data_IF_618701968191
#
_entry.id   IF_618701968191
#
_cell.length_a   1.000
_cell.length_b   1.000
_cell.length_c   1.000
_cell.angle_alpha   90.00
_cell.angle_beta   90.00
_cell.angle_gamma   90.00
#
_symmetry.space_group_name_H-M   'P 1'
#
loop_
_entity.id
_entity.type
_entity.pdbx_description
1 polymer ?
#
# COMPACT_ATOMS: atom_id res chain seq x y z
N UNK A 1 29.79 27.03 9.82
CA UNK A 1 28.70 26.23 9.88
C UNK A 1 28.18 25.96 11.18
N UNK A 2 26.58 25.30 11.09
CA UNK A 2 25.69 25.14 12.27
C UNK A 2 26.56 23.63 12.75
N UNK A 3 26.64 23.56 14.47
CA UNK A 3 27.07 22.12 14.87
C UNK A 3 26.33 21.57 14.34
N UNK A 4 26.87 20.32 14.24
CA UNK A 4 26.10 19.20 14.18
C UNK A 4 25.21 18.35 15.11
N UNK A 5 25.70 19.03 16.50
CA UNK A 5 24.32 18.48 17.36
C UNK A 5 23.49 19.16 17.33
N UNK A 6 23.35 20.51 17.09
CA UNK A 6 22.30 21.51 17.36
C UNK A 6 21.57 21.45 15.24
N UNK A 7 22.09 20.52 14.62
CA UNK A 7 21.05 20.24 13.80
C UNK A 7 20.51 18.10 14.08
N UNK A 8 21.13 17.75 14.69
CA UNK A 8 20.37 16.47 15.06
C UNK A 8 19.82 16.76 16.55
N UNK A 9 19.52 18.30 17.06
CA UNK A 9 18.22 18.04 17.76
C UNK A 9 17.13 18.86 17.29
N UNK A 10 17.61 19.58 16.37
CA UNK A 10 16.52 20.40 15.32
C UNK A 10 16.17 19.12 14.88
N UNK A 11 16.53 18.32 14.04
CA UNK A 11 15.65 16.63 13.42
C UNK A 11 15.17 15.36 14.21
N UNK A 12 15.63 15.73 15.42
CA UNK A 12 14.90 14.85 16.37
C UNK A 12 13.72 15.40 16.92
N UNK A 13 13.11 16.41 16.46
CA UNK A 13 11.79 16.64 16.80
C UNK A 13 11.13 15.95 15.68
N UNK A 14 11.62 15.85 14.44
CA UNK A 14 10.55 15.42 13.42
C UNK A 14 10.52 14.04 13.64
N UNK A 15 9.16 13.09 13.95
CA UNK A 15 8.88 12.07 13.99
C UNK A 15 8.68 11.59 13.09
N UNK A 16 9.48 10.07 12.42
CA UNK A 16 9.16 9.46 11.16
C UNK A 16 8.78 8.54 11.39
N UNK A 17 7.61 8.09 9.91
CA UNK A 17 6.75 7.49 10.39
C UNK A 17 7.88 5.89 9.58
N UNK A 18 7.34 4.63 10.92
CA UNK A 18 5.95 4.52 11.22
C UNK A 18 5.39 5.07 12.78
N UNK A 19 6.20 5.56 13.47
CA UNK A 19 6.06 6.00 14.30
C UNK A 19 5.18 7.58 15.03
N UNK A 20 5.74 8.03 13.65
CA UNK A 20 4.65 9.22 13.89
C UNK A 20 3.35 9.12 13.66
N UNK A 21 2.49 8.05 13.53
CA UNK A 21 1.28 7.22 13.28
C UNK A 21 1.04 6.75 14.76
N UNK A 22 1.24 6.81 15.93
CA UNK A 22 1.16 5.85 17.02
C UNK A 22 1.44 7.32 18.01
N UNK A 23 2.44 8.01 17.54
CA UNK A 23 2.58 9.51 18.68
C UNK A 23 1.53 10.50 18.96
N UNK A 24 0.95 10.05 20.17
CA UNK A 24 0.29 11.32 20.66
C UNK A 24 -0.19 12.40 19.99
N UNK A 25 -1.19 13.17 19.53
CA UNK A 25 -1.25 14.52 18.33
C UNK A 25 -0.51 15.74 19.52
N UNK A 26 -0.83 15.99 21.16
CA UNK A 26 0.34 16.98 21.59
C UNK A 26 1.30 17.23 21.75
N UNK A 27 2.01 15.47 22.10
CA UNK A 27 3.20 15.64 21.82
C UNK A 27 4.08 15.39 20.30
N UNK A 28 3.14 15.12 19.21
CA UNK A 28 3.42 15.75 17.98
C UNK A 28 3.70 17.39 17.90
N UNK A 29 2.45 18.00 18.40
CA UNK A 29 2.61 19.24 18.50
C UNK A 29 3.33 19.72 19.40
N UNK A 30 3.85 19.74 20.11
CA UNK A 30 4.80 20.01 21.35
C UNK A 30 6.01 19.62 20.28
N UNK A 31 6.59 18.62 19.97
CA UNK A 31 7.57 18.72 19.22
C UNK A 31 7.81 19.72 17.68
N UNK A 32 6.90 19.92 17.49
CA UNK A 32 6.66 21.61 16.45
C UNK A 32 7.29 22.66 16.94
N UNK A 33 6.63 23.02 18.29
CA UNK A 33 6.72 24.54 18.73
C UNK A 33 8.32 24.15 19.27
N UNK A 34 8.70 22.54 19.81
CA UNK A 34 10.02 22.58 20.28
C UNK A 34 11.49 22.97 18.94
N UNK A 35 10.81 22.09 17.96
CA UNK A 35 11.96 22.37 16.63
C UNK A 35 11.87 23.96 16.43
N UNK A 36 10.54 24.76 16.47
CA UNK A 36 10.73 26.22 15.81
C UNK A 36 11.46 27.29 16.78
N UNK A 37 11.62 26.68 18.14
CA UNK A 37 12.64 27.37 19.24
C UNK A 37 13.39 27.15 18.81
N UNK A 38 13.87 25.87 18.70
CA UNK A 38 15.77 25.83 18.24
C UNK A 38 16.25 26.49 16.91
N UNK A 39 15.09 26.02 16.19
CA UNK A 39 15.49 26.67 14.99
C UNK A 39 15.35 28.57 15.00
N UNK A 40 14.82 28.74 15.61
CA UNK A 40 15.21 30.55 16.14
C UNK A 40 16.37 30.74 16.89
N UNK A 41 17.00 30.07 17.60
CA UNK A 41 18.11 30.08 18.18
C UNK A 41 19.49 29.71 17.69
N UNK A 42 19.21 29.34 16.80
CA UNK A 42 20.25 28.59 15.68
C UNK A 42 20.43 29.81 14.36
N UNK A 43 19.20 30.24 14.22
CA UNK A 43 19.19 31.10 13.48
C UNK A 43 20.00 32.77 14.13
N UNK A 44 19.61 33.35 15.28
CA UNK A 44 20.04 34.17 15.97
C UNK A 44 21.62 34.13 15.94
N UNK A 45 21.90 32.41 16.42
CA UNK A 45 23.58 31.82 16.74
C UNK A 45 24.36 32.32 15.29
N UNK A 46 23.69 31.66 14.45
CA UNK A 46 24.51 31.45 13.13
C UNK A 46 23.92 32.36 11.91
N UNK A 47 24.25 33.92 12.04
CA UNK A 47 23.38 34.37 11.31
C UNK A 47 23.79 34.25 9.23
N UNK A 48 25.19 34.06 9.69
CA UNK A 48 25.96 33.55 8.21
C UNK A 48 26.52 32.33 7.78
N UNK A 49 25.98 31.77 8.55
CA UNK A 49 26.25 30.05 8.24
C UNK A 49 25.83 29.71 6.81
N UNK A 50 26.49 29.02 6.14
CA UNK A 50 26.70 28.29 4.62
C UNK A 50 25.52 27.44 4.35
N UNK A 51 24.84 26.90 5.56
CA UNK A 51 24.27 25.75 6.20
C UNK A 51 22.77 26.27 6.34
N UNK A 52 22.40 27.55 6.41
CA UNK A 52 21.53 28.12 7.62
C UNK A 52 20.22 27.58 6.85
N UNK A 53 20.16 27.53 5.54
CA UNK A 53 18.77 27.14 4.95
C UNK A 53 18.64 25.85 5.48
N UNK A 54 19.33 24.79 5.63
CA UNK A 54 18.79 24.07 6.75
C UNK A 54 17.86 24.04 8.14
N UNK A 55 18.16 24.83 8.64
CA UNK A 55 17.55 25.17 9.82
C UNK A 55 16.24 26.10 9.70
N UNK A 56 16.37 26.75 8.36
CA UNK A 56 15.23 27.71 7.61
C UNK A 56 14.20 26.89 7.31
N UNK A 57 14.71 25.37 6.20
CA UNK A 57 13.71 24.67 5.65
C UNK A 57 12.80 23.34 6.83
N UNK A 58 13.45 23.72 8.42
CA UNK A 58 13.36 22.61 9.59
C UNK A 58 11.91 23.91 10.13
N UNK A 59 12.33 25.18 10.24
CA UNK A 59 11.50 25.85 10.51
C UNK A 59 9.91 26.24 9.97
N UNK A 60 10.52 26.43 8.54
CA UNK A 60 8.98 26.68 7.73
C UNK A 60 8.10 25.21 8.03
N UNK A 61 8.62 24.09 8.22
CA UNK A 61 8.15 22.55 8.10
C UNK A 61 7.44 22.58 9.39
N UNK A 62 8.39 22.88 10.57
CA UNK A 62 7.66 22.81 12.00
C UNK A 62 6.54 23.88 11.91
N UNK A 63 6.41 25.04 11.53
CA UNK A 63 5.40 26.27 11.51
C UNK A 63 4.14 25.51 10.61
N UNK A 64 4.84 24.75 9.13
CA UNK A 64 3.56 24.70 8.74
C UNK A 64 3.19 23.05 9.06
N UNK A 65 3.43 22.61 10.22
CA UNK A 65 3.11 21.59 11.07
C UNK A 65 2.17 21.86 11.95
N UNK A 66 2.53 22.89 12.59
CA UNK A 66 1.41 23.60 13.54
C UNK A 66 0.18 24.53 13.16
N UNK A 67 0.13 24.84 11.72
CA UNK A 67 -0.58 25.16 11.22
C UNK A 67 -1.72 24.12 10.43
N UNK A 68 -0.94 22.78 10.68
CA UNK A 68 -2.04 21.75 9.57
C UNK A 68 -2.44 20.89 10.54
N UNK A 69 -1.73 20.92 12.07
CA UNK A 69 -1.98 20.16 13.20
C UNK A 69 -2.82 20.82 13.87
N UNK A 70 -2.81 22.03 14.54
CA UNK A 70 -3.84 22.81 15.11
C UNK A 70 -5.02 23.79 14.73
N UNK A 71 -4.75 24.16 13.00
CA UNK A 71 -5.00 25.22 12.58
C UNK A 71 -4.42 27.05 12.89
N UNK A 72 -3.12 27.09 13.45
CA UNK A 72 -2.61 28.13 13.51
C UNK A 72 -2.36 28.61 12.54
N UNK A 73 -3.09 29.81 12.89
CA UNK A 73 -2.73 31.11 11.32
C UNK A 73 -2.05 31.90 11.59
N UNK A 74 -1.19 31.91 12.38
CA UNK A 74 0.02 32.91 13.26
C UNK A 74 1.27 32.01 12.60
N UNK A 75 1.52 30.89 12.83
CA UNK A 75 2.26 29.96 12.61
C UNK A 75 2.30 30.29 11.14
N UNK A 76 1.38 29.99 10.36
CA UNK A 76 1.09 30.05 9.10
C UNK A 76 1.92 31.12 8.68
N UNK A 77 1.18 32.29 8.98
CA UNK A 77 1.95 33.62 8.63
C UNK A 77 3.78 33.74 9.16
N UNK A 78 4.04 33.17 9.76
CA UNK A 78 5.56 33.31 10.11
C UNK A 78 5.99 32.11 9.15
N UNK A 79 5.40 31.33 8.86
CA UNK A 79 6.23 30.33 7.79
C UNK A 79 6.50 30.52 6.59
N UNK A 80 5.38 32.32 5.89
CA UNK A 80 5.49 32.54 4.59
C UNK A 80 6.54 33.65 4.87
N UNK A 81 6.76 34.27 5.99
CA UNK A 81 7.40 35.34 6.10
C UNK A 81 8.99 34.77 5.95
N UNK A 82 9.25 33.74 6.65
CA UNK A 82 10.35 32.77 6.94
C UNK A 82 10.73 32.57 5.76
N UNK A 83 9.78 31.75 4.37
CA UNK A 83 9.97 31.57 3.32
C UNK A 83 10.41 32.46 2.22
N UNK A 84 9.82 33.87 2.24
CA UNK A 84 10.27 35.31 2.08
C UNK A 84 11.72 35.19 2.16
N UNK A 85 11.95 35.48 3.66
CA UNK A 85 12.80 35.49 3.85
C UNK A 85 14.37 34.94 3.28
N UNK A 86 14.09 33.60 3.36
CA UNK A 86 14.91 32.45 2.74
C UNK A 86 14.60 32.27 0.69
N UNK A 87 14.04 32.53 0.39
CA UNK A 87 14.47 32.87 -0.90
C UNK A 87 14.95 33.87 -1.60
N UNK A 88 14.85 34.93 -0.84
CA UNK A 88 15.97 36.40 -0.71
C UNK A 88 17.34 36.37 -0.23
N UNK A 89 17.18 35.18 0.59
CA UNK A 89 18.88 35.06 0.96
C UNK A 89 19.74 34.08 -0.04
N UNK A 90 18.98 33.45 -0.91
CA UNK A 90 19.25 32.86 -2.08
C UNK A 90 20.30 31.41 -1.31
N UNK A 91 19.04 30.99 -1.68
CA UNK A 91 19.23 28.84 -1.97
C UNK A 91 20.11 28.58 -2.27
N UNK A 92 21.04 27.69 -2.14
CA UNK A 92 21.46 26.37 -2.97
C UNK A 92 20.45 26.12 -4.12
N UNK A 93 20.63 25.45 -5.41
CA UNK A 93 19.66 25.36 -6.06
C UNK A 93 19.12 23.69 -5.88
N UNK A 94 17.66 23.79 -5.92
CA UNK A 94 16.91 22.76 -5.61
C UNK A 94 16.84 22.36 -4.08
N UNK A 95 17.18 23.33 -3.45
CA UNK A 95 17.08 23.23 -1.44
C UNK A 95 15.65 23.99 -1.31
N UNK A 96 15.13 24.77 -1.97
CA UNK A 96 14.31 25.71 -1.75
C UNK A 96 12.84 25.08 -1.94
N UNK A 97 12.68 24.12 -1.74
CA UNK A 97 11.73 23.19 -2.34
C UNK A 97 10.48 23.52 -0.42
N UNK A 98 10.88 23.22 0.36
CA UNK A 98 10.33 24.03 1.61
C UNK A 98 9.77 25.12 1.47
N UNK A 99 10.28 25.73 0.74
CA UNK A 99 10.36 27.61 0.84
C UNK A 99 8.92 27.80 -0.01
N UNK A 100 9.19 27.09 -1.43
CA UNK A 100 8.38 27.48 -2.64
C UNK A 100 7.08 26.44 -1.99
N UNK A 101 6.66 25.51 -1.91
CA UNK A 101 5.55 24.96 -1.07
C UNK A 101 4.76 25.69 -0.25
N UNK A 102 5.67 26.19 0.48
CA UNK A 102 5.00 27.04 1.96
C UNK A 102 4.21 28.20 0.97
N UNK A 103 4.95 28.71 -0.03
CA UNK A 103 4.50 30.38 -0.77
C UNK A 103 3.57 29.63 -1.76
N UNK A 104 3.57 28.75 -2.50
CA UNK A 104 2.70 27.89 -3.20
C UNK A 104 1.33 27.94 -2.74
N UNK A 105 1.34 27.47 -1.09
CA UNK A 105 0.25 27.32 -0.68
C UNK A 105 -0.17 28.51 0.05
N UNK A 106 0.53 30.04 0.30
CA UNK A 106 0.04 30.96 0.23
C UNK A 106 -0.82 31.49 -0.96
N UNK A 107 0.25 31.28 -2.55
CA UNK A 107 -0.84 31.49 -3.45
C UNK A 107 -2.00 31.27 -3.58
N UNK A 108 -2.13 29.12 -3.16
CA UNK A 108 -3.43 29.12 -3.76
C UNK A 108 -4.71 29.55 -2.53
N UNK A 109 -4.41 30.58 -1.63
CA UNK A 109 -5.23 31.02 -0.71
C UNK A 109 -6.05 32.16 -1.14
N UNK A 110 -5.35 33.02 -2.22
CA UNK A 110 -6.07 34.39 -2.93
C UNK A 110 -7.09 33.92 -3.45
N UNK A 111 -8.65 34.66 -3.34
CA UNK A 111 -9.40 34.78 -3.83
C UNK A 111 -9.72 34.06 -5.52
N UNK A 112 -8.97 35.11 -6.41
CA UNK A 112 -8.97 34.89 -7.63
C UNK A 112 -7.30 33.81 -8.13
N UNK A 113 -6.81 32.71 -7.03
CA UNK A 113 -6.11 31.57 -7.44
C UNK A 113 -6.35 30.49 -8.52
N UNK A 114 -5.56 30.89 -9.30
CA UNK A 114 -5.62 29.52 -10.48
C UNK A 114 -4.76 28.37 -9.75
N UNK A 115 -5.42 27.17 -8.98
CA UNK A 115 -4.48 26.44 -8.63
C UNK A 115 -3.85 25.62 -9.41
N UNK A 116 -4.68 25.59 -10.89
CA UNK A 116 -3.17 24.31 -11.77
C UNK A 116 -2.67 25.54 -12.23
N UNK A 117 -2.16 26.51 -12.39
CA UNK A 117 -1.33 27.64 -12.41
C UNK A 117 -0.55 27.71 -11.60
N UNK A 118 -0.83 27.69 -10.34
CA UNK A 118 0.06 27.82 -9.28
C UNK A 118 1.13 26.88 -8.67
N UNK A 119 0.15 25.55 -8.85
CA UNK A 119 1.08 24.50 -8.76
C UNK A 119 2.07 24.02 -10.37
N UNK A 120 1.82 24.32 -11.32
CA UNK A 120 2.57 24.27 -12.54
C UNK A 120 3.69 24.99 -12.19
N UNK A 121 3.46 26.26 -12.44
CA UNK A 121 4.80 27.48 -11.41
C UNK A 121 5.57 26.75 -10.77
N UNK A 122 5.15 26.67 -9.73
CA UNK A 122 5.68 25.94 -8.46
C UNK A 122 6.89 24.52 -8.87
N UNK A 123 6.25 23.80 -9.87
CA UNK A 123 6.97 22.98 -10.52
C UNK A 123 8.00 23.20 -11.22
N UNK A 124 7.77 24.12 -12.44
CA UNK A 124 8.55 24.90 -13.24
C UNK A 124 10.03 25.67 -12.16
N UNK A 125 9.33 26.25 -11.34
CA UNK A 125 10.64 26.78 -10.34
C UNK A 125 11.47 25.91 -9.73
N UNK A 126 11.01 24.81 -9.49
CA UNK A 126 11.84 23.49 -8.69
C UNK A 126 12.38 22.50 -9.83
N UNK A 127 12.40 22.98 -11.00
CA UNK A 127 13.08 22.60 -12.48
C UNK A 127 12.57 21.85 -13.08
N UNK A 128 10.95 21.91 -13.10
CA UNK A 128 9.95 21.28 -13.94
C UNK A 128 9.77 20.02 -14.08
N UNK A 129 9.64 19.08 -15.19
CA UNK A 129 9.16 17.33 -14.92
C UNK A 129 10.31 16.60 -14.67
N UNK A 130 11.76 17.25 -14.82
CA UNK A 130 12.83 16.52 -14.49
C UNK A 130 13.15 17.22 -12.80
N UNK A 131 12.36 17.64 -12.07
CA UNK A 131 12.37 18.29 -10.71
C UNK A 131 12.36 17.42 -9.91
N UNK A 132 12.77 17.30 -9.07
CA UNK A 132 13.67 15.69 -7.73
C UNK A 132 12.54 15.39 -7.14
N UNK A 133 12.28 14.45 -6.69
CA UNK A 133 11.18 13.78 -6.01
C UNK A 133 10.40 14.60 -4.84
N UNK A 134 11.36 15.42 -3.93
CA UNK A 134 10.44 16.55 -3.15
C UNK A 134 9.53 17.05 -3.79
N UNK A 135 9.82 17.89 -4.96
CA UNK A 135 9.31 19.06 -5.67
C UNK A 135 8.10 18.24 -6.22
N UNK A 136 8.43 16.90 -6.79
CA UNK A 136 7.10 16.19 -7.28
C UNK A 136 6.01 15.65 -6.29
N UNK A 137 6.41 15.04 -4.95
CA UNK A 137 5.74 14.68 -3.87
C UNK A 137 5.08 16.26 -3.64
N UNK A 138 5.73 17.79 -3.17
CA UNK A 138 4.91 18.53 -3.31
C UNK A 138 4.27 18.90 -3.71
N UNK A 139 3.87 18.78 -4.94
CA UNK A 139 2.90 19.31 -5.79
C UNK A 139 1.86 18.69 -6.05
N UNK A 140 2.08 17.08 -6.00
CA UNK A 140 1.20 15.82 -5.64
C UNK A 140 0.77 16.55 -4.33
N UNK A 141 1.12 17.07 -3.38
CA UNK A 141 -0.08 17.46 -1.88
C UNK A 141 -0.47 18.71 -1.94
N UNK A 142 -0.14 19.57 -2.85
CA UNK A 142 -0.45 20.91 -3.06
C UNK A 142 -2.35 20.56 -4.09
N UNK A 143 -2.00 20.15 -5.04
CA UNK A 143 -2.71 19.39 -6.15
C UNK A 143 -4.28 18.90 -5.18
N UNK A 144 -3.39 18.22 -3.63
CA UNK A 144 -4.52 17.35 -3.10
C UNK A 144 -5.28 18.32 -2.33
N UNK A 145 -4.65 19.50 -1.99
CA UNK A 145 -4.86 20.84 -1.08
C UNK A 145 -6.04 21.70 -1.67
N UNK A 146 -6.28 21.45 -3.11
CA UNK A 146 -6.84 21.97 -4.34
C UNK A 146 -8.09 21.17 -4.18
N UNK A 147 -8.36 20.04 -4.09
CA UNK A 147 -8.97 18.63 -5.15
C UNK A 147 -8.69 18.44 -6.22
N UNK A 148 -7.46 18.63 -6.90
CA UNK A 148 -7.23 18.45 -7.99
C UNK A 148 -7.19 17.11 -8.37
N UNK A 149 -7.36 16.16 -7.88
CA UNK A 149 -7.51 14.30 -8.33
C UNK A 149 -6.65 14.06 -9.38
N UNK A 150 -6.98 14.80 -10.34
CA UNK A 150 -6.08 14.32 -11.99
C UNK A 150 -4.75 14.77 -11.67
N UNK A 151 -4.50 15.79 -11.41
CA UNK A 151 -3.23 16.51 -11.16
C UNK A 151 -2.48 15.47 -10.22
N UNK A 152 -3.34 15.23 -8.97
CA UNK A 152 -2.58 14.92 -7.87
C UNK A 152 -1.93 13.42 -8.98
N UNK A 153 -2.98 12.74 -8.92
CA UNK A 153 -2.42 11.06 -9.54
C UNK A 153 -1.40 11.46 -11.08
N UNK A 154 -1.34 12.57 -11.54
CA UNK A 154 -0.06 13.27 -12.37
C UNK A 154 1.41 12.86 -11.32
N UNK A 155 1.37 13.66 -10.60
CA UNK A 155 2.71 14.11 -10.05
C UNK A 155 2.85 12.72 -9.46
N UNK A 156 1.98 12.11 -8.41
CA UNK A 156 2.55 11.09 -7.44
C UNK A 156 2.71 9.96 -8.98
N UNK A 157 2.20 9.75 -10.11
CA UNK A 157 2.62 8.77 -11.10
C UNK A 157 3.75 8.82 -11.64
N UNK A 158 4.43 10.40 -11.56
CA UNK A 158 5.27 10.63 -11.96
C UNK A 158 6.74 10.66 -10.74
N UNK A 159 6.18 11.05 -9.79
CA UNK A 159 7.41 10.33 -8.29
C UNK A 159 7.30 9.14 -8.66
N UNK A 160 6.19 7.71 -8.23
CA UNK A 160 6.62 6.66 -8.41
C UNK A 160 7.46 6.17 -9.54
N UNK A 161 6.92 6.61 -10.49
CA UNK A 161 7.95 5.77 -11.77
C UNK A 161 9.10 5.88 -11.68
N UNK A 162 9.92 7.68 -10.78
CA UNK A 162 11.10 7.75 -11.10
C UNK A 162 12.07 7.19 -9.70
N UNK A 163 10.95 7.50 -8.51
CA UNK A 163 11.60 7.99 -7.50
C UNK A 163 11.23 6.60 -5.88
N UNK A 164 10.35 5.33 -6.79
CA UNK A 164 9.70 4.80 -5.69
C UNK A 164 10.89 4.30 -4.64
N UNK A 165 12.28 3.32 -5.66
CA UNK A 165 13.25 2.33 -5.39
C UNK A 165 14.38 3.39 -4.90
N UNK A 166 14.18 4.62 -4.32
CA UNK A 166 15.05 5.41 -3.93
C UNK A 166 14.99 5.67 -2.39
N UNK A 167 16.18 5.20 -1.59
CA UNK A 167 15.82 4.77 -0.08
C UNK A 167 15.82 6.18 1.19
N UNK A 168 16.42 7.60 0.20
CA UNK A 168 15.62 8.65 0.65
C UNK A 168 14.26 9.14 0.66
N UNK A 169 14.05 8.64 -0.11
CA UNK A 169 12.51 8.76 -0.58
C UNK A 169 11.02 7.44 0.37
N UNK A 170 11.90 6.84 0.51
CA UNK A 170 10.94 5.87 1.35
C UNK A 170 9.71 5.95 2.20
N UNK A 171 10.43 6.85 2.66
CA UNK A 171 9.00 7.53 3.41
C UNK A 171 7.45 8.51 2.70
N UNK A 172 7.83 8.99 1.52
CA UNK A 172 6.85 9.83 0.49
C UNK A 172 6.49 8.48 -0.04
N UNK A 173 7.12 7.30 -0.91
CA UNK A 173 6.72 6.39 -1.31
C UNK A 173 5.96 5.77 -0.79
N UNK A 174 5.69 5.35 0.53
CA UNK A 174 5.41 4.33 1.58
C UNK A 174 3.91 5.16 2.06
N UNK A 175 3.97 6.53 1.96
CA UNK A 175 2.86 7.01 1.70
C UNK A 175 1.70 7.16 0.93
N UNK A 176 2.95 7.43 -0.51
CA UNK A 176 1.74 8.02 -1.36
C UNK A 176 1.14 6.28 -1.92
N UNK A 177 2.05 5.52 -1.82
CA UNK A 177 1.32 4.05 -2.01
C UNK A 177 0.41 2.81 -0.52
N UNK A 178 0.22 3.69 0.70
CA UNK A 178 -0.41 3.46 1.47
C UNK A 178 -1.80 3.65 1.19
N UNK A 179 -2.77 2.05 1.07
CA UNK A 179 -3.97 2.17 0.48
C UNK A 179 -4.93 2.76 2.14
N UNK A 180 -4.50 2.87 2.97
CA UNK A 180 -5.24 3.30 4.04
C UNK A 180 -5.33 4.91 3.69
N UNK A 181 -4.30 5.43 3.90
CA UNK A 181 -3.64 7.01 3.73
C UNK A 181 -4.22 7.31 2.34
N UNK A 182 -4.34 6.96 0.74
CA UNK A 182 -5.07 6.64 -0.30
C UNK A 182 -6.31 7.00 -0.24
N UNK A 183 -7.00 6.38 0.80
CA UNK A 183 -8.41 6.01 0.95
C UNK A 183 -9.65 6.92 2.00
N UNK A 184 -8.32 7.51 2.99
CA UNK A 184 -8.62 8.94 3.33
C UNK A 184 -8.55 10.39 2.71
N UNK A 185 -7.47 10.22 1.98
CA UNK A 185 -6.70 11.08 1.33
C UNK A 185 -8.03 11.81 -0.14
N UNK A 186 -7.84 10.81 -0.97
CA UNK A 186 -8.74 10.81 -2.16
C UNK A 186 -10.08 10.26 -2.04
N UNK A 187 -10.65 10.24 -0.97
CA UNK A 187 -12.48 9.84 -0.76
C UNK A 187 -12.87 10.94 -0.67
N UNK A 188 -13.94 11.76 -1.14
CA UNK A 188 -14.73 13.27 -0.68
C UNK A 188 -15.15 12.61 0.76
N UNK A 189 -15.67 13.54 2.03
CA UNK A 189 -15.91 13.10 2.96
C UNK A 189 -17.48 13.07 2.66
N UNK A 190 -17.38 11.45 3.09
CA UNK A 190 -19.13 11.28 2.31
C UNK A 190 -19.65 11.37 4.10
N UNK A 191 -21.10 11.71 4.16
CA UNK A 191 -22.06 11.65 5.68
C UNK A 191 -21.76 10.22 5.51
N UNK A 192 -21.22 10.19 7.65
CA UNK A 192 -21.23 8.73 8.04
C UNK A 192 -22.50 8.12 7.93
N UNK A 193 -22.71 7.45 6.72
CA UNK A 193 -23.84 5.86 6.74
C UNK A 193 -23.78 4.24 7.11
N UNK A 194 -24.32 3.79 6.76
CA UNK A 194 -24.44 2.06 7.26
C UNK A 194 -23.56 1.66 6.16
N UNK A 195 -23.11 2.14 4.77
CA UNK A 195 -22.13 1.72 4.43
C UNK A 195 -21.32 2.27 4.16
N UNK A 196 -20.67 2.99 5.21
CA UNK A 196 -19.06 3.27 5.50
C UNK A 196 -17.92 2.49 5.07
N UNK A 197 -18.50 1.65 6.28
CA UNK A 197 -17.42 0.20 7.04
C UNK A 197 -17.35 -0.86 5.93
N UNK A 198 -18.24 -0.92 4.92
CA UNK A 198 -18.50 -2.08 3.69
C UNK A 198 -17.65 -1.39 2.71
N UNK A 199 -17.62 -0.26 2.30
CA UNK A 199 -17.07 0.52 1.05
C UNK A 199 -15.49 1.35 1.94
N UNK A 200 -15.10 1.05 2.91
CA UNK A 200 -13.87 0.90 3.26
C UNK A 200 -13.23 -0.47 3.18
N UNK A 201 -13.91 -1.29 3.79
CA UNK A 201 -13.45 -2.75 3.88
C UNK A 201 -13.45 -3.27 2.34
N UNK A 202 -14.11 -2.87 1.32
CA UNK A 202 -13.87 -3.49 -0.11
C UNK A 202 -12.63 -2.40 -0.67
N UNK A 203 -12.63 -1.39 -0.64
CA UNK A 203 -11.42 -0.26 -1.30
C UNK A 203 -9.78 -1.22 -0.23
N UNK A 204 -10.17 -1.62 0.76
CA UNK A 204 -8.43 -1.55 1.41
C UNK A 204 -8.59 -3.27 0.75
N UNK A 205 -9.36 -3.84 0.84
CA UNK A 205 -8.99 -5.36 0.27
C UNK A 205 -9.06 -5.48 -1.17
N UNK A 206 -9.80 -4.74 -2.13
CA UNK A 206 -9.39 -5.04 -3.30
C UNK A 206 -7.97 -5.39 -3.75
N UNK A 207 -7.75 -6.59 -4.72
CA UNK A 207 -6.74 -7.19 -5.72
C UNK A 207 -5.76 -6.03 -6.37
N UNK A 208 -6.14 -4.95 -6.45
CA UNK A 208 -5.00 -3.70 -6.94
C UNK A 208 -4.05 -3.96 -6.93
N UNK A 209 -2.91 -4.33 -7.55
CA UNK A 209 -1.54 -4.25 -7.45
C UNK A 209 -1.40 -2.71 -6.74
N UNK A 210 0.10 -2.66 -6.38
CA UNK A 210 1.05 -1.30 -5.82
C UNK A 210 1.25 -1.10 -7.32
N UNK A 211 1.08 0.30 -7.48
CA UNK A 211 1.17 1.47 -8.94
C UNK A 211 2.70 2.04 -8.86
N UNK A 212 3.47 1.14 -8.38
CA UNK A 212 5.17 1.39 -8.23
C UNK A 212 5.74 0.19 -8.73
N UNK A 213 6.63 0.35 -9.81
CA UNK A 213 7.50 -1.20 -9.84
C UNK A 213 8.96 -1.32 -9.33
N UNK A 214 8.46 -1.73 -8.23
CA UNK A 214 9.70 -2.05 -6.67
C UNK A 214 10.07 -3.28 -6.80
N UNK A 215 11.97 -3.77 -7.03
CA UNK A 215 11.77 -4.97 -6.04
C UNK A 215 11.97 -4.82 -4.72
N UNK A 216 12.20 -6.33 -4.61
CA UNK A 216 11.85 -6.62 -2.66
C UNK A 216 13.53 -7.69 -2.86
N UNK A 217 14.64 -7.19 -2.41
CA UNK A 217 15.72 -8.46 -1.87
C UNK A 217 15.65 -7.65 -0.53
N UNK A 218 15.59 -9.23 0.51
CA UNK A 218 16.01 -9.14 2.19
C UNK A 218 16.96 -10.59 2.37
N UNK A 219 17.84 -10.18 3.21
CA UNK A 219 18.02 -11.86 4.06
C UNK A 219 17.47 -11.53 5.31
N UNK A 220 16.59 -12.83 5.25
CA UNK A 220 15.93 -13.19 6.46
C UNK A 220 16.85 -14.59 7.38
N UNK A 221 16.46 -14.56 8.61
CA UNK A 221 17.32 -15.72 9.67
C UNK A 221 16.27 -17.14 9.83
N UNK A 222 16.45 -18.19 9.84
CA UNK A 222 15.38 -18.86 10.36
C UNK A 222 15.95 -18.97 12.26
N UNK A 223 14.91 -19.66 12.97
CA UNK A 223 15.30 -20.13 14.38
C UNK A 223 16.54 -20.79 14.95
N UNK A 224 17.22 -21.32 13.24
CA UNK A 224 18.55 -22.05 13.88
C UNK A 224 19.63 -21.52 13.03
N UNK A 225 19.21 -20.09 12.45
CA UNK A 225 20.32 -18.83 12.56
C UNK A 225 20.55 -19.43 11.06
N UNK A 226 20.23 -19.98 9.60
CA UNK A 226 19.98 -20.16 8.43
C UNK A 226 19.89 -19.17 7.63
N UNK A 227 20.39 -18.43 6.97
CA UNK A 227 20.12 -17.17 5.89
C UNK A 227 18.94 -17.86 5.11
N UNK A 228 18.09 -17.08 4.78
CA UNK A 228 16.95 -17.48 3.65
C UNK A 228 16.78 -15.87 3.05
N UNK A 229 17.36 -16.13 1.27
CA UNK A 229 16.94 -14.68 0.76
C UNK A 229 15.81 -14.88 -0.18
N UNK A 230 15.51 -13.75 0.10
CA UNK A 230 14.27 -13.04 -0.80
C UNK A 230 14.13 -12.27 -1.77
N UNK A 231 14.01 -12.56 -2.94
CA UNK A 231 12.95 -13.62 -3.29
C UNK A 231 13.91 -15.03 -4.01
N UNK A 232 15.04 -15.13 -3.73
CA UNK A 232 15.41 -16.43 -4.03
C UNK A 232 15.40 -17.61 -3.73
N UNK A 233 14.76 -17.19 -2.84
CA UNK A 233 14.07 -18.83 -1.97
C UNK A 233 12.75 -19.10 -2.17
N UNK A 234 11.96 -18.39 -2.63
CA UNK A 234 10.63 -18.12 -3.31
C UNK A 234 10.10 -19.28 -4.23
N UNK A 235 11.54 -19.62 -5.27
CA UNK A 235 11.41 -20.64 -6.65
C UNK A 235 10.45 -20.23 -7.58
N UNK A 236 10.41 -18.88 -7.73
CA UNK A 236 9.54 -18.71 -8.76
C UNK A 236 8.41 -18.40 -8.33
N UNK A 237 7.76 -18.72 -7.21
CA UNK A 237 6.35 -18.69 -6.60
C UNK A 237 5.88 -17.09 -6.15
N UNK A 238 4.47 -17.23 -5.93
CA UNK A 238 3.84 -16.05 -5.37
C UNK A 238 4.24 -15.97 -3.75
N UNK A 239 4.77 -15.10 -3.11
CA UNK A 239 5.38 -15.21 -2.01
C UNK A 239 5.03 -14.21 -0.92
N UNK A 240 3.85 -14.80 -0.16
CA UNK A 240 3.05 -13.78 0.97
C UNK A 240 3.91 -13.88 2.47
N UNK A 241 4.71 -12.77 2.72
CA UNK A 241 5.45 -12.41 4.14
C UNK A 241 4.69 -11.37 4.79
N UNK A 242 4.22 -12.28 5.92
CA UNK A 242 3.46 -11.46 7.09
C UNK A 242 4.19 -11.08 7.71
N UNK A 243 4.67 -9.99 8.46
CA UNK A 243 5.55 -9.03 9.15
C UNK A 243 4.35 -8.98 10.28
N UNK A 244 5.24 -9.66 11.19
CA UNK A 244 4.77 -9.79 12.80
C UNK A 244 5.26 -8.91 13.91
N UNK A 245 5.15 -8.45 15.12
CA UNK A 245 5.77 -7.61 16.07
C UNK A 245 6.56 -8.75 16.70
N UNK A 246 6.06 -9.88 17.24
CA UNK A 246 6.37 -10.93 17.80
C UNK A 246 5.97 -12.45 17.62
N UNK A 247 7.11 -13.07 18.30
CA UNK A 247 6.66 -14.53 17.61
C UNK A 247 5.26 -15.28 17.92
N UNK A 248 4.55 -14.47 18.83
CA UNK A 248 3.08 -14.79 19.23
C UNK A 248 2.14 -14.79 18.00
N UNK A 249 2.68 -13.54 17.53
CA UNK A 249 1.43 -13.22 15.86
C UNK A 249 0.40 -13.01 16.33
N UNK A 250 -0.11 -13.14 15.49
CA UNK A 250 -1.91 -13.18 15.34
C UNK A 250 -2.88 -13.85 14.76
N UNK A 251 -1.65 -14.97 14.13
CA UNK A 251 -2.49 -16.11 12.93
C UNK A 251 -3.40 -15.62 11.72
N UNK A 252 -3.01 -14.38 11.64
CA UNK A 252 -3.67 -13.78 9.84
C UNK A 252 -3.45 -15.04 8.91
N UNK A 253 -1.90 -15.52 8.81
CA UNK A 253 -1.89 -16.37 7.43
C UNK A 253 -1.95 -17.50 7.77
N UNK A 254 -2.80 -17.98 8.97
CA UNK A 254 -3.14 -19.53 8.78
C UNK A 254 -4.80 -19.76 8.02
N UNK A 255 -5.37 -18.52 8.29
CA UNK A 255 -6.56 -18.45 6.90
C UNK A 255 -6.78 -18.71 5.63
N UNK A 256 -5.25 -18.64 5.40
CA UNK A 256 -5.25 -18.92 3.88
C UNK A 256 -4.46 -20.20 3.67
N UNK A 257 -4.12 -21.04 4.46
CA UNK A 257 -3.33 -22.16 4.14
C UNK A 257 -4.48 -23.04 3.30
N UNK A 258 -5.48 -23.19 3.73
CA UNK A 258 -6.54 -23.97 3.23
C UNK A 258 -6.62 -23.33 1.72
N UNK A 259 -6.75 -21.99 1.22
CA UNK A 259 -6.59 -21.47 0.18
C UNK A 259 -5.55 -21.52 -0.63
N UNK A 260 -4.27 -21.35 -0.01
CA UNK A 260 -2.78 -22.25 -1.02
C UNK A 260 -2.59 -23.36 -0.80
N UNK A 261 -2.84 -24.28 -0.26
CA UNK A 261 -3.06 -25.81 -0.46
C UNK A 261 -3.85 -26.28 -1.42
N UNK A 262 -4.78 -25.40 -1.83
CA UNK A 262 -6.48 -25.55 -3.06
C UNK A 262 -5.91 -25.11 -3.93
N UNK A 263 -4.86 -24.43 -3.96
CA UNK A 263 -4.36 -24.18 -5.69
C UNK A 263 -3.88 -25.11 -6.60
N UNK A 264 -4.11 -25.23 -7.70
CA UNK A 264 -3.77 -26.48 -8.46
C UNK A 264 -2.72 -26.07 -9.25
N UNK A 265 -1.72 -24.92 -9.05
CA UNK A 265 -0.33 -24.94 -9.53
C UNK A 265 0.58 -24.95 -8.23
N UNK A 266 0.33 -25.18 -6.96
CA UNK A 266 1.02 -25.02 -5.59
C UNK A 266 2.13 -23.69 -6.11
N UNK A 267 1.73 -22.64 -6.51
CA UNK A 267 2.10 -21.57 -7.05
C UNK A 267 2.10 -20.46 -6.07
N UNK A 268 2.10 -20.91 -4.59
CA UNK A 268 2.21 -19.75 -3.68
C UNK A 268 2.54 -20.23 -2.33
N UNK A 269 3.31 -19.53 -1.76
CA UNK A 269 4.04 -19.62 -0.38
C UNK A 269 3.85 -18.52 0.59
N UNK A 270 3.75 -19.15 1.92
CA UNK A 270 3.29 -18.41 2.98
C UNK A 270 4.83 -18.64 3.68
N UNK A 271 4.71 -17.19 4.97
CA UNK A 271 6.44 -16.86 5.55
C UNK A 271 5.20 -15.80 6.39
N UNK A 272 6.35 -16.22 7.65
CA UNK A 272 5.54 -15.22 8.85
C UNK A 272 7.45 -14.78 9.48
N UNK A 273 7.27 -13.60 9.36
CA UNK A 273 8.55 -12.88 9.73
C UNK A 273 8.70 -11.82 10.96
N UNK A 274 9.13 -11.91 12.00
CA UNK A 274 9.37 -11.90 12.92
C UNK A 274 9.79 -10.11 12.79
N UNK A 275 9.40 -9.09 13.40
CA UNK A 275 10.50 -7.94 13.37
C UNK A 275 10.75 -7.90 15.24
N UNK A 276 11.59 -9.32 15.08
CA UNK A 276 12.54 -9.43 16.30
C UNK A 276 13.66 -10.53 15.85
N UNK A 277 14.79 -10.05 16.35
CA UNK A 277 15.66 -11.12 16.35
C UNK A 277 16.41 -11.84 17.17
N UNK A 278 15.69 -11.85 18.34
CA UNK A 278 15.53 -12.38 19.81
C UNK A 278 15.40 -13.76 19.29
N UNK A 279 16.27 -14.98 19.09
CA UNK A 279 16.01 -16.21 19.13
C UNK A 279 15.13 -16.99 20.24
N UNK A 280 15.50 -16.98 21.57
CA UNK A 280 15.20 -17.47 22.32
C UNK A 280 13.91 -17.11 22.79
N UNK A 281 13.42 -15.31 22.96
CA UNK A 281 12.23 -15.12 23.09
C UNK A 281 11.04 -15.41 22.11
N UNK A 282 11.63 -15.19 20.90
CA UNK A 282 10.55 -16.10 19.71
C UNK A 282 10.23 -17.27 19.39
N UNK A 283 11.49 -18.16 20.03
CA UNK A 283 11.20 -19.41 20.23
C UNK A 283 10.14 -19.80 21.44
N UNK A 284 10.31 -19.18 22.51
CA UNK A 284 9.79 -19.27 23.63
C UNK A 284 8.02 -19.21 23.21
N UNK A 285 8.01 -17.91 22.62
CA UNK A 285 6.42 -17.55 22.13
C UNK A 285 6.19 -18.45 21.12
N UNK A 286 6.83 -18.99 20.16
CA UNK A 286 6.29 -19.79 18.61
C UNK A 286 5.76 -21.23 19.67
N UNK A 287 6.62 -21.93 20.87
CA UNK A 287 6.06 -23.11 21.67
C UNK A 287 4.82 -22.77 22.27
N UNK A 288 4.84 -21.56 23.10
CA UNK A 288 3.62 -21.39 23.49
C UNK A 288 1.80 -21.36 22.67
N UNK A 289 2.11 -20.35 21.89
CA UNK A 289 1.41 -20.61 20.58
C UNK A 289 0.99 -22.09 20.26
N UNK A 290 2.00 -22.78 19.28
CA UNK A 290 1.73 -23.72 19.00
C UNK A 290 0.87 -24.68 20.22
N UNK A 291 1.50 -24.96 21.47
CA UNK A 291 0.25 -25.27 22.81
C UNK A 291 -0.85 -24.51 22.41
N UNK A 292 -1.10 -23.72 22.46
CA UNK A 292 -2.53 -23.00 22.38
C UNK A 292 -3.28 -23.72 21.29
N UNK A 293 -2.55 -23.34 19.92
CA UNK A 293 -3.33 -23.92 18.89
C UNK A 293 -4.10 -25.67 19.24
N UNK A 294 -3.02 -26.20 19.49
CA UNK A 294 -3.05 -27.48 20.27
C UNK A 294 -4.26 -28.00 21.01
N UNK A 295 -4.31 -27.45 22.22
CA UNK A 295 -5.64 -27.06 23.16
C UNK A 295 -6.78 -26.56 22.50
N UNK A 296 -6.59 -25.64 21.23
CA UNK A 296 -8.11 -25.57 20.39
C UNK A 296 -7.86 -26.55 19.28
N UNK A 297 -7.46 -27.80 19.72
CA UNK A 297 -7.45 -28.76 18.22
C UNK A 297 -7.44 -27.97 16.99
N UNK A 298 -7.19 -27.45 16.96
CA UNK A 298 -6.18 -26.36 15.31
C UNK A 298 -4.78 -27.02 14.95
N UNK A 299 -4.72 -26.87 13.65
CA UNK A 299 -3.17 -27.38 13.36
C UNK A 299 -2.14 -26.17 13.39
N UNK A 300 -0.82 -26.50 13.31
CA UNK A 300 -0.09 -25.96 13.96
C UNK A 300 0.18 -25.07 12.49
N UNK A 301 0.95 -24.15 12.11
CA UNK A 301 1.14 -23.55 10.76
C UNK A 301 2.06 -23.96 9.97
N UNK A 302 1.69 -24.37 8.73
CA UNK A 302 2.63 -25.15 8.14
C UNK A 302 3.34 -24.71 7.22
N UNK A 303 3.56 -23.75 7.44
CA UNK A 303 4.71 -22.52 6.09
C UNK A 303 5.66 -21.57 7.90
N UNK A 304 6.75 -21.81 7.50
CA UNK A 304 8.06 -21.08 8.02
C UNK A 304 7.99 -19.56 8.97
N UNK A 305 8.49 -19.88 9.43
CA UNK A 305 8.75 -18.19 11.00
C UNK A 305 10.12 -18.08 10.41
N UNK A 306 10.52 -16.65 10.05
CA UNK A 306 11.58 -16.28 9.98
C UNK A 306 11.86 -15.22 11.14
N UNK A 307 12.85 -14.53 11.33
CA UNK A 307 13.36 -13.37 11.96
C UNK A 307 13.67 -12.66 11.13
N UNK A 308 13.76 -11.31 11.21
CA UNK A 308 14.31 -9.77 10.34
C UNK A 308 15.37 -9.31 11.29
N UNK A 309 16.80 -9.61 10.88
CA UNK A 309 17.44 -9.48 11.25
C UNK A 309 17.64 -7.69 11.92
N UNK A 310 18.19 -7.38 13.15
CA UNK A 310 18.12 -5.85 13.36
C UNK A 310 16.30 -5.60 13.76
N UNK A 311 15.65 -6.59 13.96
CA UNK A 311 14.19 -6.13 14.03
C UNK A 311 13.51 -4.62 13.50
N UNK A 312 12.70 -4.28 14.19
CA UNK A 312 12.32 -2.99 13.55
C UNK A 312 13.25 -1.59 12.94
N UNK A 313 14.65 -1.91 13.94
CA UNK A 313 15.60 -1.32 13.02
C UNK A 313 15.95 -1.16 11.88
N UNK A 314 15.27 -2.65 11.32
CA UNK A 314 15.63 -3.22 9.98
C UNK A 314 15.54 -2.17 8.77
N UNK A 315 16.16 -1.38 8.02
CA UNK A 315 15.59 -0.68 6.56
C UNK A 315 14.37 -1.40 5.72
N UNK A 316 14.20 -2.40 5.95
CA UNK A 316 12.73 -2.90 5.04
C UNK A 316 11.32 -2.20 5.73
N UNK A 317 11.75 -2.14 7.31
CA UNK A 317 10.43 -1.39 7.60
C UNK A 317 10.16 -0.07 7.37
N UNK A 318 10.93 0.77 6.82
CA UNK A 318 11.07 2.36 6.68
C UNK A 318 11.18 1.76 4.83
N UNK A 319 11.07 0.82 4.08
CA UNK A 319 11.11 0.46 2.95
C UNK A 319 9.97 0.10 2.14
N UNK A 320 9.05 -0.40 3.47
CA UNK A 320 7.61 -1.25 3.42
C UNK A 320 6.54 -0.41 3.72
N UNK A 321 7.07 0.80 4.53
CA UNK A 321 5.40 1.37 5.43
C UNK A 321 5.32 0.77 6.36
N UNK A 322 5.95 -0.05 6.82
CA UNK A 322 5.18 -0.88 7.85
C UNK A 322 4.79 -0.20 8.98
N UNK A 323 3.93 -0.29 9.69
CA UNK A 323 3.11 0.26 10.88
C UNK A 323 2.58 -0.62 11.99
N UNK A 324 3.58 -0.93 12.85
CA UNK A 324 3.36 -1.60 14.16
C UNK A 324 4.26 -0.59 15.17
N UNK A 325 3.11 -1.09 16.34
CA UNK A 325 3.42 -0.38 17.64
C UNK A 325 3.69 -1.30 18.57
N UNK A 326 4.32 -1.22 19.75
CA UNK A 326 4.55 -2.45 20.95
C UNK A 326 3.19 -2.80 22.14
N UNK A 327 1.90 -1.33 21.93
CA UNK A 327 1.32 -1.60 22.86
C UNK A 327 -0.13 -2.08 21.66
N UNK A 328 -0.28 -1.75 20.47
CA UNK A 328 -1.25 -2.62 19.57
C UNK A 328 -0.35 -3.15 18.26
N UNK A 329 0.07 -4.21 18.73
CA UNK A 329 0.57 -4.97 17.24
C UNK A 329 -0.10 -5.42 15.99
N UNK A 330 0.29 -4.68 14.89
CA UNK A 330 0.04 -4.83 13.54
C UNK A 330 0.72 -5.48 12.86
N UNK A 331 0.08 -6.42 11.81
CA UNK A 331 0.73 -7.32 11.03
C UNK A 331 0.81 -6.10 9.79
N UNK A 332 1.82 -6.37 9.15
CA UNK A 332 1.96 -6.31 7.73
C UNK A 332 2.22 -7.18 6.95
N UNK A 333 2.07 -6.79 5.36
CA UNK A 333 1.79 -7.78 4.75
C UNK A 333 2.30 -7.46 3.77
N UNK A 334 3.53 -8.55 2.88
CA UNK A 334 4.47 -8.41 1.60
C UNK A 334 4.04 -9.20 0.53
N UNK A 335 3.39 -8.75 -0.01
CA UNK A 335 3.40 -10.11 -1.58
C UNK A 335 4.24 -9.55 -2.66
N UNK A 336 4.67 -10.92 -3.05
CA UNK A 336 5.82 -10.83 -4.15
C UNK A 336 5.32 -11.50 -5.30
N UNK A 337 5.43 -10.79 -6.86
CA UNK A 337 5.33 -12.04 -7.98
C UNK A 337 6.20 -12.93 -7.96
N UNK A 338 5.65 -14.31 -8.71
CA UNK A 338 7.10 -14.73 -9.08
C UNK A 338 8.45 -14.08 -9.70
N UNK A 339 8.10 -13.35 -9.99
CA UNK A 339 9.92 -12.61 -10.28
C UNK A 339 10.53 -11.87 -9.47
N UNK A 340 9.96 -11.50 -8.21
CA UNK A 340 10.14 -10.84 -7.54
C UNK A 340 10.11 -9.81 -6.69
N UNK A 341 8.98 -9.15 -7.70
CA UNK A 341 9.03 -7.48 -7.62
C UNK A 341 7.42 -7.87 -6.81
N UNK A 342 7.33 -6.22 -6.19
CA UNK A 342 6.72 -6.21 -5.09
C UNK A 342 4.76 -5.91 -6.06
N UNK A 343 4.42 -6.99 -5.52
CA UNK A 343 2.66 -6.88 -6.12
C UNK A 343 1.72 -6.34 -5.20
N UNK A 344 2.52 -6.02 -3.93
CA UNK A 344 1.06 -5.17 -2.86
C UNK A 344 2.50 -5.10 -1.46
N UNK A 345 3.12 -4.15 -0.72
CA UNK A 345 2.93 -3.94 0.92
C UNK A 345 1.73 -3.07 1.15
N UNK A 346 1.27 -3.89 2.07
CA UNK A 346 0.47 -3.47 3.59
C UNK A 346 0.60 -3.35 4.71
N UNK A 347 0.81 -2.00 5.05
CA UNK A 347 1.02 -1.32 6.38
C UNK A 347 0.09 -2.04 7.40
N UNK A 348 0.00 -2.06 8.61
CA UNK A 348 -0.75 -2.26 9.78
C UNK A 348 -2.03 -1.19 9.52
N UNK A 349 -1.74 -0.02 9.40
CA UNK A 349 -3.41 0.64 9.31
C UNK A 349 -4.39 0.36 8.15
N UNK A 350 -3.72 -0.36 7.11
CA UNK A 350 -4.84 -1.19 6.19
C UNK A 350 -4.63 -2.58 6.71
N UNK A 351 -4.04 -3.29 7.48
CA UNK A 351 -4.25 -4.50 7.95
C UNK A 351 -5.49 -4.43 8.79
N UNK A 352 -5.29 -3.10 9.92
CA UNK A 352 -6.67 -2.90 11.24
C UNK A 352 -7.25 -2.76 10.74
N UNK A 353 -7.75 -2.17 9.12
CA UNK A 353 -8.89 -1.64 8.92
C UNK A 353 -10.27 -2.50 7.71
N UNK A 354 -8.82 -3.07 6.95
CA UNK A 354 -9.59 -3.96 5.99
C UNK A 354 -10.27 -5.38 6.57
N UNK A 355 -11.53 -5.58 5.49
CA UNK A 355 -12.62 -6.85 6.47
C UNK A 355 -12.85 -7.62 5.10
N UNK A 356 -11.70 -7.48 3.98
CA UNK A 356 -11.78 -9.05 3.29
C UNK A 356 -10.73 -9.76 2.95
N UNK A 357 -10.59 -10.49 1.89
CA UNK A 357 -8.93 -11.19 1.50
C UNK A 357 -8.15 -10.99 0.39
N UNK A 358 -7.81 -10.14 1.02
CA UNK A 358 -6.38 -8.99 0.37
C UNK A 358 -5.47 -9.79 -0.26
N UNK A 359 -5.05 -10.83 0.17
CA UNK A 359 -4.03 -12.01 -0.74
C UNK A 359 -4.69 -12.87 -1.38
N UNK A 360 -6.11 -13.15 -1.12
CA UNK A 360 -6.48 -13.80 -2.52
C UNK A 360 -7.46 -13.29 -3.63
N UNK A 361 -7.96 -11.86 -3.08
CA UNK A 361 -7.83 -11.13 -4.30
C UNK A 361 -6.37 -10.36 -5.14
N UNK A 362 -5.87 -10.45 -4.47
CA UNK A 362 -4.49 -10.22 -5.79
C UNK A 362 -4.44 -11.07 -6.36
N UNK A 363 -4.32 -12.57 -5.65
CA UNK A 363 -3.62 -13.39 -6.70
C UNK A 363 -4.34 -14.09 -7.25
N UNK A 364 -6.63 -13.99 -6.93
CA UNK A 364 -7.38 -14.27 -8.25
C UNK A 364 -7.41 -13.74 -9.33
N UNK A 365 -6.87 -12.35 -8.98
CA UNK A 365 -6.89 -10.96 -10.06
C UNK A 365 -5.86 -11.51 -10.75
N UNK A 366 -4.65 -11.70 -10.27
CA UNK A 366 -3.52 -12.49 -11.60
C UNK A 366 -4.02 -13.19 -12.79
N UNK A 367 -4.21 -14.21 -11.67
CA UNK A 367 -5.06 -15.85 -12.30
C UNK A 367 -5.69 -15.36 -13.83
N UNK A 368 -6.50 -14.30 -13.29
CA UNK A 368 -7.26 -13.61 -14.58
C UNK A 368 -6.56 -13.17 -15.55
N UNK A 369 -5.82 -12.32 -14.85
CA UNK A 369 -4.58 -11.81 -15.76
C UNK A 369 -4.50 -12.36 -17.06
N UNK A 370 -3.77 -13.79 -16.14
CA UNK A 370 -2.90 -14.36 -17.32
C UNK A 370 -3.83 -15.32 -18.26
N UNK A 371 -4.85 -15.71 -18.04
CA UNK A 371 -5.64 -16.00 -18.91
C UNK A 371 -6.16 -14.97 -20.12
N UNK A 372 -6.52 -14.00 -19.83
CA UNK A 372 -7.13 -12.68 -20.53
C UNK A 372 -5.69 -12.37 -21.58
N UNK A 373 -4.33 -12.71 -21.30
CA UNK A 373 -3.14 -12.85 -21.95
C UNK A 373 -2.97 -14.07 -22.84
N UNK A 374 -3.27 -15.04 -22.67
CA UNK A 374 -3.35 -16.21 -23.13
C UNK A 374 -4.62 -15.61 -24.74
N UNK A 375 -5.67 -15.61 -24.39
CA UNK A 375 -7.24 -14.98 -25.08
C UNK A 375 -6.47 -14.40 -26.07
N UNK A 376 -5.61 -12.96 -25.54
CA UNK A 376 -5.92 -12.25 -26.55
C UNK A 376 -4.51 -12.78 -27.33
N UNK A 377 -3.43 -13.63 -27.25
CA UNK A 377 -2.10 -14.32 -27.77
C UNK A 377 -3.09 -14.95 -28.72
N UNK A 378 -4.33 -15.70 -28.79
CA UNK A 378 -4.98 -16.63 -29.33
C UNK A 378 -4.44 -17.85 -28.35
N UNK A 379 -4.07 -18.11 -27.41
CA UNK A 379 -3.51 -19.30 -26.84
C UNK A 379 -4.09 -19.97 -26.39
N UNK A 380 -5.51 -20.52 -26.82
CA UNK A 380 -6.76 -21.32 -26.51
C UNK A 380 -6.49 -22.63 -25.56
N UNK A 381 -5.37 -22.91 -25.91
CA UNK A 381 -4.98 -24.06 -25.09
C UNK A 381 -4.36 -23.18 -23.81
N UNK A 382 -3.58 -22.95 -23.86
CA UNK A 382 -3.07 -22.19 -22.43
C UNK A 382 -4.59 -21.69 -21.69
N UNK A 383 -5.30 -20.81 -21.74
CA UNK A 383 -6.05 -20.49 -21.15
C UNK A 383 -7.33 -21.29 -21.22
N UNK A 384 -7.80 -22.65 -21.54
CA UNK A 384 -8.04 -24.05 -21.11
C UNK A 384 -7.47 -24.26 -19.73
N UNK A 385 -6.61 -24.72 -20.15
CA UNK A 385 -5.41 -25.13 -19.08
C UNK A 385 -5.28 -24.62 -18.13
N UNK A 386 -5.54 -22.75 -17.73
CA UNK A 386 -5.31 -22.24 -16.73
C UNK A 386 -6.56 -22.19 -16.15
N UNK A 387 -7.64 -21.74 -16.85
CA UNK A 387 -9.12 -21.29 -16.22
C UNK A 387 -9.81 -22.77 -15.69
N UNK A 388 -9.90 -24.14 -16.64
CA UNK A 388 -10.50 -25.25 -15.85
C UNK A 388 -9.57 -25.77 -15.05
N UNK A 389 -8.52 -25.61 -14.76
CA UNK A 389 -7.54 -25.53 -13.54
C UNK A 389 -8.31 -24.90 -12.00
N UNK A 390 -8.51 -23.81 -12.19
CA UNK A 390 -9.26 -22.92 -11.08
C UNK A 390 -10.49 -22.99 -11.08
N UNK A 391 -11.42 -23.38 -11.78
CA UNK A 391 -12.67 -23.24 -12.30
C UNK A 391 -12.80 -25.26 -12.61
N UNK A 392 -12.77 -26.28 -12.24
CA UNK A 392 -13.45 -27.07 -13.16
C UNK A 392 -14.68 -27.26 -13.11
N UNK A 393 -15.08 -27.61 -14.58
CA UNK A 393 -16.27 -28.11 -14.76
C UNK A 393 -17.27 -29.28 -14.04
N UNK A 394 -16.77 -30.18 -13.51
CA UNK A 394 -17.08 -31.03 -12.65
C UNK A 394 -16.39 -31.07 -11.46
N UNK A 395 -17.08 -31.67 -10.47
CA UNK A 395 -16.39 -31.48 -9.11
C UNK A 395 -16.56 -32.56 -8.32
N UNK A 396 -15.61 -34.04 -8.73
CA UNK A 396 -15.89 -35.18 -7.97
C UNK A 396 -15.61 -35.27 -6.50
N UNK A 397 -16.44 -35.63 -5.63
CA UNK A 397 -15.91 -36.44 -4.58
C UNK A 397 -14.63 -37.47 -4.34
N UNK A 398 -13.52 -36.43 -4.25
CA UNK A 398 -12.21 -38.07 -3.79
C UNK A 398 -13.22 -39.10 -2.82
N UNK A 399 -12.55 -40.32 -2.82
CA UNK A 399 -12.52 -41.52 -2.16
C UNK A 399 -12.05 -41.44 -1.34
N UNK A 400 -11.15 -40.57 -0.88
CA UNK A 400 -10.35 -40.16 0.84
C UNK A 400 -11.30 -39.25 1.21
N UNK A 401 -12.01 -38.92 0.79
CA UNK A 401 -12.61 -37.23 1.28
C UNK A 401 -13.55 -37.79 2.24
N UNK A 402 -13.29 -36.27 3.13
CA UNK A 402 -13.88 -36.24 4.59
C UNK A 402 -15.86 -36.65 4.33
N UNK A 403 -16.34 -37.01 5.34
CA UNK A 403 -17.53 -36.72 4.99
C UNK A 403 -18.64 -35.68 4.78
N UNK A 404 -17.79 -34.74 5.43
CA UNK A 404 -18.01 -33.35 5.25
C UNK A 404 -17.53 -32.31 3.55
N UNK A 405 -16.71 -33.31 3.24
CA UNK A 405 -16.24 -32.53 1.57
C UNK A 405 -17.63 -31.97 1.05
N UNK A 406 -17.33 -30.87 0.72
CA UNK A 406 -17.98 -29.59 -0.07
C UNK A 406 -17.29 -29.33 -1.29
N UNK A 407 -17.66 -29.52 -2.44
CA UNK A 407 -17.08 -28.71 -3.64
C UNK A 407 -16.60 -27.46 -3.52
N UNK A 408 -15.19 -27.05 -4.06
CA UNK A 408 -14.87 -25.61 -3.93
C UNK A 408 -15.63 -24.98 -4.71
N UNK A 409 -16.01 -23.82 -3.88
CA UNK A 409 -16.55 -22.64 -4.02
C UNK A 409 -15.83 -22.23 -5.22
N UNK A 410 -16.16 -21.82 -6.68
CA UNK A 410 -15.86 -20.76 -7.29
C UNK A 410 -15.76 -19.65 -7.37
N UNK A 411 -14.70 -18.34 -7.43
CA UNK A 411 -15.05 -17.14 -7.14
C UNK A 411 -14.94 -16.98 -8.15
N UNK A 412 -15.77 -15.71 -8.30
CA UNK A 412 -15.98 -14.69 -9.07
C UNK A 412 -14.78 -13.97 -10.30
N UNK A 413 -13.52 -14.03 -10.06
CA UNK A 413 -12.24 -14.03 -11.07
C UNK A 413 -12.41 -15.07 -12.16
N UNK A 414 -12.39 -16.15 -11.20
CA UNK A 414 -12.12 -18.16 -11.85
C UNK A 414 -13.46 -18.22 -13.03
N UNK A 415 -14.86 -17.81 -12.13
CA UNK A 415 -15.94 -17.99 -13.18
C UNK A 415 -16.04 -17.25 -14.25
N UNK A 416 -15.49 -15.71 -14.10
CA UNK A 416 -15.38 -15.01 -15.64
C UNK A 416 -14.05 -15.35 -15.92
N UNK A 417 -13.25 -15.60 -16.05
CA UNK A 417 -12.32 -16.86 -16.50
C UNK A 417 -12.61 -17.68 -17.45
N UNK A 418 -13.94 -18.54 -16.99
CA UNK A 418 -13.73 -19.55 -17.62
C UNK A 418 -15.26 -19.53 -18.64
N UNK A 419 -15.78 -17.98 -18.20
CA UNK A 419 -17.02 -17.88 -19.39
C UNK A 419 -16.32 -17.02 -20.11
N UNK A 420 -14.88 -16.01 -20.07
CA UNK A 420 -14.14 -15.59 -21.56
C UNK A 420 -13.85 -16.99 -22.39
N UNK A 421 -13.31 -18.09 -21.04
CA UNK A 421 -12.62 -19.23 -22.28
C UNK A 421 -13.79 -19.99 -23.22
N UNK A 422 -15.01 -20.38 -21.97
CA UNK A 422 -16.10 -20.98 -22.94
C UNK A 422 -16.66 -19.94 -24.19
N UNK A 423 -16.24 -18.79 -24.30
CA UNK A 423 -16.80 -17.56 -25.48
C UNK A 423 -15.75 -17.67 -26.57
N UNK A 424 -14.78 -17.93 -26.47
CA UNK A 424 -13.61 -18.43 -27.23
C UNK A 424 -13.26 -20.13 -27.65
N UNK A 425 -14.12 -20.40 -27.41
CA UNK A 425 -14.53 -21.69 -27.58
C UNK A 425 -15.89 -21.88 -28.65
N UNK A 426 -16.79 -21.05 -28.70
CA UNK A 426 -17.64 -21.18 -29.26
C UNK A 426 -18.99 -21.88 -28.70
N UNK A 427 -18.77 -22.02 -27.33
CA UNK A 427 -19.82 -23.36 -26.33
C UNK A 427 -20.48 -22.07 -25.32
N UNK A 428 -21.08 -21.23 -26.10
CA UNK A 428 -22.22 -20.13 -25.72
C UNK A 428 -23.15 -19.90 -24.77
N UNK A 429 -23.96 -21.62 -24.22
CA UNK A 429 -24.41 -22.02 -23.11
C UNK A 429 -23.93 -22.08 -22.01
N UNK A 430 -22.43 -22.61 -22.41
CA UNK A 430 -21.79 -22.50 -20.52
C UNK A 430 -21.05 -21.62 -20.18
N UNK A 431 -20.91 -20.38 -21.54
CA UNK A 431 -20.48 -18.97 -20.98
C UNK A 431 -21.59 -18.45 -20.57
N UNK A 432 -22.77 -18.74 -20.85
CA UNK A 432 -23.74 -17.73 -20.26
C UNK A 432 -24.41 -17.97 -18.82
N UNK A 433 -24.27 -19.34 -18.56
CA UNK A 433 -24.22 -20.27 -16.88
C UNK A 433 -23.53 -19.30 -16.30
N UNK A 434 -21.83 -19.29 -16.30
CA UNK A 434 -20.47 -18.82 -15.71
C UNK A 434 -21.25 -17.55 -15.62
N UNK A 435 -21.51 -16.36 -16.38
CA UNK A 435 -21.75 -15.18 -16.54
C UNK A 435 -22.35 -14.78 -15.93
N UNK A 436 -23.80 -15.16 -15.72
CA UNK A 436 -25.06 -15.07 -15.09
C UNK A 436 -24.74 -14.99 -13.89
N UNK A 437 -24.06 -16.12 -13.57
CA UNK A 437 -23.60 -16.93 -11.75
C UNK A 437 -22.66 -15.25 -11.31
N UNK A 438 -21.93 -15.25 -12.04
CA UNK A 438 -20.91 -13.63 -11.67
C UNK A 438 -21.70 -12.70 -11.66
N UNK A 439 -22.42 -12.58 -12.58
CA UNK A 439 -23.17 -10.99 -12.67
C UNK A 439 -23.95 -11.10 -11.71
N UNK A 440 -24.93 -12.33 -11.15
CA UNK A 440 -25.81 -11.73 -9.52
C UNK A 440 -24.65 -11.66 -8.42
N UNK A 441 -23.31 -12.64 -8.91
CA UNK A 441 -22.31 -12.19 -7.33
C UNK A 441 -22.30 -10.66 -7.06
N UNK A 442 -21.39 -10.31 -8.40
CA UNK A 442 -21.00 -9.27 -8.56
C UNK A 442 -21.74 -7.71 -7.98
N UNK A 443 -23.47 -8.12 -8.69
CA UNK A 443 -24.28 -7.32 -8.80
C UNK A 443 -24.57 -6.92 -7.32
N UNK A 444 -24.78 -8.15 -6.02
CA UNK A 444 -25.22 -8.43 -4.77
C UNK A 444 -24.17 -7.66 -4.25
N UNK A 445 -23.09 -7.69 -4.78
CA UNK A 445 -21.70 -7.03 -3.54
C UNK A 445 -21.78 -5.29 -3.63
N UNK A 446 -21.90 -5.05 -4.96
CA UNK A 446 -22.42 -4.12 -5.74
C UNK A 446 -23.19 -3.50 -4.79
N UNK A 447 -24.76 -3.78 -4.83
CA UNK A 447 -25.32 -3.67 -3.77
C UNK A 447 -25.16 -3.49 -2.16
N UNK A 448 -24.78 -4.37 -2.20
CA UNK A 448 -24.18 -4.46 -0.91
C UNK A 448 -23.63 -3.07 -0.07
N UNK A 449 -22.61 -2.61 -1.23
CA UNK A 449 -21.70 -1.66 -0.77
C UNK A 449 -22.38 -0.02 -1.65
N UNK A 450 -23.22 -0.47 -1.80
CA UNK A 450 -24.49 0.85 -2.81
C UNK A 450 -23.17 1.57 -3.81
N UNK A 451 -22.92 1.13 -4.23
CA UNK A 451 -21.92 1.71 -5.10
C UNK A 451 -21.30 0.37 -6.39
N UNK A 452 -21.39 1.28 -7.92
CA UNK A 452 -21.31 0.47 -9.12
C UNK A 452 -19.57 0.19 -9.11
N UNK A 453 -19.36 -0.94 -9.27
CA UNK A 453 -17.94 -0.91 -9.38
C UNK A 453 -17.32 -1.10 -10.49
N UNK A 454 -16.07 -1.16 -11.08
CA UNK A 454 -15.16 -1.53 -12.54
C UNK A 454 -15.82 -3.06 -12.56
N UNK A 455 -15.46 -3.92 -11.55
CA UNK A 455 -15.33 -5.13 -11.57
C UNK A 455 -17.49 -5.80 -12.38
N UNK A 456 -17.89 -4.49 -11.87
CA UNK A 456 -19.89 -4.66 -12.36
C UNK A 456 -19.83 -4.42 -13.55
N UNK A 457 -19.28 -3.06 -14.13
CA UNK A 457 -19.25 -3.07 -15.41
C UNK A 457 -18.41 -3.83 -16.53
N UNK A 458 -17.35 -4.53 -16.16
CA UNK A 458 -16.93 -5.76 -16.55
C UNK A 458 -17.28 -6.66 -17.05
N UNK A 459 -18.25 -6.88 -16.11
CA UNK A 459 -18.67 -8.39 -15.40
C UNK A 459 -20.40 -7.96 -16.58
N UNK A 460 -21.04 -6.98 -16.35
CA UNK A 460 -22.57 -6.93 -17.62
C UNK A 460 -21.32 -6.28 -18.88
N UNK A 461 -20.37 -5.80 -18.78
CA UNK A 461 -19.89 -5.71 -21.01
C UNK A 461 -19.93 -7.23 -21.18
N UNK A 462 -19.03 -8.29 -20.53
CA UNK A 462 -18.76 -9.55 -21.09
C UNK A 462 -20.36 -10.30 -21.18
N UNK A 463 -21.24 -9.94 -20.57
CA UNK A 463 -22.53 -10.67 -20.13
C UNK A 463 -22.90 -10.33 -21.13
N UNK A 464 -22.81 -8.96 -21.65
CA UNK A 464 -23.61 -8.50 -23.13
C UNK A 464 -23.30 -8.61 -24.44
N UNK A 465 -21.93 -9.01 -24.19
CA UNK A 465 -20.85 -9.77 -25.29
C UNK A 465 -21.65 -11.18 -25.10
N UNK A 466 -21.81 -11.89 -24.23
CA UNK A 466 -22.19 -13.28 -24.74
C UNK A 466 -24.10 -13.37 -25.06
N UNK A 467 -24.46 -12.75 -24.50
CA UNK A 467 -25.87 -12.39 -24.74
C UNK A 467 -26.27 -12.20 -26.46
N UNK A 468 -25.14 -11.73 -26.96
CA UNK A 468 -25.25 -10.98 -28.63
C UNK A 468 -24.76 -12.23 -29.39
N UNK A 469 -23.99 -12.65 -28.77
CA UNK A 469 -23.36 -14.01 -29.97
C UNK A 469 -24.16 -14.99 -30.20
N UNK A 470 -25.28 -14.99 -28.36
CA UNK A 470 -26.07 -16.16 -28.41
C UNK A 470 -26.98 -16.06 -29.55
N UNK A 471 -27.94 -15.30 -29.49
CA UNK A 471 -28.85 -14.31 -30.37
C UNK A 471 -28.48 -14.21 -32.06
N UNK A 472 -27.05 -14.42 -32.43
CA UNK A 472 -26.65 -15.32 -33.62
C UNK A 472 -26.54 -16.96 -34.07
N UNK A 473 -26.74 -17.23 -32.99
CA UNK A 473 -26.89 -18.84 -33.25
C UNK A 473 -27.75 -19.02 -33.64
N UNK A 474 -29.01 -18.53 -33.04
CA UNK A 474 -30.68 -18.81 -32.48
C UNK A 474 -30.76 -18.12 -34.51
#
# INVERSE_FOLDING_TARGET
PIPAYELRAIQSCFIEPPLRYSTPQNQVVANYEKANSLCLAAIAAYPKAPDLWIVRNRRITALMGLWKTCGDQKAFAAAVAEAKTAIESGYPKSTDVVAQLCLARQALRAPDAKPKEVIENFVKSAGGIESSGPALIAASLLALDTGGRLLHDQYRQTFLSKYATDPTMWTATTFLLDRYLRYWLYHPPYMAGWTYGRRQGHFLAIGTPEEAQRKFQTELKTLDGKTVKIPESSDGKWTVISFVPTGAGNGYLQRYASFVSARPFQDTNLIVAVLDDDVETAGKLLKEKAAELEKRRQQPDSFPTLLVPGGLQNPIVRKLGMITDEEKPKNNILMLRPDGSIAVALSGLVMGAQKGSVIQNVIEFHDEEMIDKALAKGDLDEAKRLAFAHAPVEQVRPEDAPRNWKPKKLTVPHLRSRAKVYLAMGELKAAQADIQEVYLKVNTAAGYISMRTEELEETEALKATILAALEKEE
#
